data_IF_011359257328
#
_entry.id   IF_011359257328
#
_cell.length_a   1.000
_cell.length_b   1.000
_cell.length_c   1.000
_cell.angle_alpha   90.00
_cell.angle_beta   90.00
_cell.angle_gamma   90.00
#
_symmetry.space_group_name_H-M   'P 1'
#
loop_
_entity.id
_entity.type
_entity.pdbx_description
1 polymer ?
#
# COMPACT_ATOMS: atom_id res chain seq x y z
N UNK A 1 19.99 12.41 1.51
CA UNK A 1 19.19 12.23 0.08
C UNK A 1 18.84 10.83 -0.13
N UNK A 2 17.81 10.74 -0.81
CA UNK A 2 16.92 9.61 -0.91
C UNK A 2 17.08 9.18 -2.49
N UNK A 3 17.54 8.42 -2.53
CA UNK A 3 17.71 7.90 -4.26
C UNK A 3 16.81 6.53 -4.27
N UNK A 4 16.17 6.10 -5.72
CA UNK A 4 15.52 5.46 -6.47
C UNK A 4 16.64 4.44 -7.19
N UNK A 5 16.73 3.04 -7.17
CA UNK A 5 17.30 2.36 -7.38
C UNK A 5 15.68 1.49 -8.22
N UNK A 6 15.90 0.97 -9.41
CA UNK A 6 15.72 0.31 -10.39
C UNK A 6 15.53 -1.49 -10.54
N UNK A 7 14.83 -2.05 -10.29
CA UNK A 7 14.89 -3.73 -10.09
C UNK A 7 14.26 -4.06 -10.72
N UNK A 8 14.62 -5.48 -10.55
CA UNK A 8 13.78 -6.61 -11.58
C UNK A 8 12.73 -7.21 -10.74
N UNK A 9 10.95 -6.50 -11.55
CA UNK A 9 10.09 -7.00 -10.53
C UNK A 9 10.12 -7.93 -10.29
N UNK A 10 9.59 -8.46 -8.81
CA UNK A 10 9.13 -9.43 -7.87
C UNK A 10 10.38 -10.09 -7.38
N UNK A 11 11.59 -9.52 -7.56
CA UNK A 11 12.80 -9.37 -7.20
C UNK A 11 13.42 -8.48 -6.31
N UNK A 12 12.80 -7.55 -5.54
CA UNK A 12 12.49 -6.13 -4.92
C UNK A 12 13.28 -6.84 -3.45
N UNK A 13 12.43 -7.85 -2.36
CA UNK A 13 13.43 -8.15 -1.21
C UNK A 13 14.75 -9.06 -1.82
N UNK A 14 15.23 -9.77 -2.63
CA UNK A 14 16.04 -10.06 -2.79
C UNK A 14 16.94 -9.11 -3.25
N UNK A 15 17.14 -8.30 -4.07
CA UNK A 15 18.06 -6.99 -4.49
C UNK A 15 18.43 -6.43 -2.95
N UNK A 16 17.25 -6.09 -2.40
CA UNK A 16 17.52 -5.04 -0.76
C UNK A 16 18.25 -5.83 -0.19
N UNK A 17 18.18 -7.24 -0.18
CA UNK A 17 18.85 -8.03 0.77
C UNK A 17 20.47 -8.16 0.48
N UNK A 18 20.70 -7.67 -1.38
CA UNK A 18 22.02 -8.22 -1.80
C UNK A 18 22.97 -6.98 -1.33
N UNK A 19 21.92 -5.72 -1.47
CA UNK A 19 22.00 -4.34 -0.95
C UNK A 19 22.82 -4.31 0.38
N UNK A 20 22.46 -4.36 1.39
CA UNK A 20 22.30 -4.63 2.33
C UNK A 20 23.56 -5.56 2.97
N UNK A 21 23.44 -6.52 2.52
CA UNK A 21 24.49 -7.41 2.45
C UNK A 21 26.10 -7.20 2.25
N UNK A 22 26.01 -6.53 1.38
CA UNK A 22 27.07 -5.69 0.66
C UNK A 22 27.65 -4.11 1.25
N UNK A 23 26.48 -3.77 1.76
CA UNK A 23 26.65 -1.94 2.39
C UNK A 23 27.28 -2.56 3.81
N UNK A 24 27.06 -3.52 4.29
CA UNK A 24 27.59 -4.39 5.70
C UNK A 24 29.78 -4.71 5.57
N UNK A 25 29.40 -6.18 4.58
CA UNK A 25 30.85 -5.98 4.19
C UNK A 25 31.55 -5.19 4.12
N UNK A 26 30.87 -3.91 2.83
CA UNK A 26 32.20 -3.03 2.90
C UNK A 26 32.12 -1.54 3.47
N UNK A 27 31.52 -1.90 4.71
CA UNK A 27 30.89 -0.62 5.09
C UNK A 27 30.66 0.35 5.00
N UNK A 28 30.00 0.77 3.79
CA UNK A 28 29.21 1.41 3.19
C UNK A 28 28.52 2.61 3.88
N UNK A 29 28.11 3.58 3.93
CA UNK A 29 27.34 4.82 4.71
C UNK A 29 25.54 4.16 4.30
N UNK A 30 25.39 3.58 3.87
CA UNK A 30 23.72 3.77 3.84
C UNK A 30 23.39 4.02 5.00
N UNK A 31 22.18 5.05 5.30
CA UNK A 31 20.76 5.38 6.42
C UNK A 31 19.67 4.21 6.31
N UNK A 32 19.42 4.06 5.30
CA UNK A 32 17.78 3.04 5.36
C UNK A 32 17.81 2.62 4.12
N UNK A 33 17.14 1.66 3.89
CA UNK A 33 16.39 0.98 2.30
C UNK A 33 15.37 0.60 2.75
N UNK A 34 14.38 0.91 1.77
CA UNK A 34 13.01 0.64 2.01
C UNK A 34 12.65 -0.02 0.34
N UNK A 35 11.36 -0.73 0.62
CA UNK A 35 11.07 -1.64 -0.23
C UNK A 35 9.69 -1.25 -0.06
N UNK A 36 8.85 -0.12 -0.64
CA UNK A 36 7.68 0.29 -0.77
C UNK A 36 6.04 -1.35 -1.42
N UNK A 37 5.43 -1.13 -0.85
CA UNK A 37 4.30 -2.19 -0.82
C UNK A 37 3.08 -1.79 -2.67
N UNK A 38 3.26 -0.89 -2.61
CA UNK A 38 2.92 -0.14 -3.52
C UNK A 38 3.68 0.25 -4.95
N UNK A 39 5.01 0.05 -4.96
CA UNK A 39 5.94 0.10 -6.17
C UNK A 39 6.58 -1.04 -6.35
N UNK A 40 6.45 -1.45 -7.67
CA UNK A 40 6.73 -2.91 -7.62
C UNK A 40 7.94 -2.50 -8.73
N UNK A 41 9.41 -3.06 -8.85
CA UNK A 41 10.57 -2.80 -9.48
C UNK A 41 11.04 -1.72 -9.10
N UNK A 42 11.09 -1.05 -7.82
CA UNK A 42 11.84 0.27 -7.74
C UNK A 42 11.93 -0.73 -6.06
N UNK A 43 13.47 0.03 -5.61
CA UNK A 43 13.84 0.30 -4.10
C UNK A 43 13.95 1.60 -3.71
N UNK A 44 13.47 2.16 -2.46
CA UNK A 44 14.35 3.51 -2.23
C UNK A 44 15.42 3.57 -0.85
N UNK A 45 16.64 4.35 -1.11
CA UNK A 45 17.69 3.87 -0.60
C UNK A 45 17.94 5.66 0.12
N UNK A 46 18.17 5.67 1.48
CA UNK A 46 18.86 6.87 1.91
C UNK A 46 19.79 6.94 2.39
N UNK A 47 21.21 7.96 1.85
CA UNK A 47 22.36 8.13 2.00
C UNK A 47 22.86 9.50 1.74
N UNK A 48 24.05 9.68 2.77
CA UNK A 48 24.56 10.98 2.72
C UNK A 48 25.30 11.62 1.09
N UNK A 49 25.82 10.55 0.62
CA UNK A 49 26.26 10.81 -1.05
C UNK A 49 26.02 9.90 -1.85
N UNK A 50 26.42 10.06 -3.01
CA UNK A 50 25.46 9.23 -4.22
C UNK A 50 26.48 8.30 -4.08
N UNK A 51 27.67 8.29 -4.26
CA UNK A 51 28.99 7.25 -4.33
C UNK A 51 28.62 5.84 -3.37
N UNK A 52 28.47 6.60 -2.48
CA UNK A 52 27.92 4.90 -1.21
C UNK A 52 27.05 4.32 -2.02
N UNK A 53 25.54 4.94 -2.76
CA UNK A 53 24.70 4.26 -3.10
C UNK A 53 24.62 3.74 -4.67
N UNK A 54 25.84 4.23 -5.15
CA UNK A 54 26.28 3.34 -6.66
C UNK A 54 27.37 2.04 -6.29
N UNK A 55 28.46 2.18 -5.51
CA UNK A 55 29.16 1.29 -4.89
C UNK A 55 27.84 -0.06 -4.18
N UNK A 56 26.97 0.40 -3.72
CA UNK A 56 26.10 -0.65 -3.06
C UNK A 56 25.49 -1.09 -3.20
N UNK A 57 24.82 -0.69 -4.71
CA UNK A 57 24.05 -1.08 -5.89
C UNK A 57 24.81 -1.64 -7.34
N UNK A 58 26.06 -1.84 -7.38
CA UNK A 58 27.08 -1.21 -8.29
C UNK A 58 27.24 -3.33 -8.47
N UNK A 59 27.10 -3.62 -10.05
CA UNK A 59 27.31 -4.70 -10.37
C UNK A 59 26.39 -6.11 -9.49
N UNK A 60 25.14 -5.80 -9.12
CA UNK A 60 24.74 -6.90 -8.02
C UNK A 60 23.15 -7.46 -8.71
N UNK A 61 23.06 -8.38 -8.54
CA UNK A 61 22.33 -9.38 -9.68
C UNK A 61 20.82 -8.32 -9.23
N UNK A 62 19.96 -8.59 -10.42
CA UNK A 62 18.79 -7.97 -10.28
C UNK A 62 18.39 -6.12 -9.94
N UNK A 63 19.66 -5.47 -10.44
CA UNK A 63 19.85 -4.29 -9.76
C UNK A 63 19.91 -4.16 -11.03
N UNK A 64 19.38 -2.94 -12.02
CA UNK A 64 19.54 -2.26 -12.67
C UNK A 64 19.99 -0.75 -13.08
N UNK A 65 20.01 -0.25 -12.17
CA UNK A 65 20.89 1.41 -11.13
C UNK A 65 20.16 1.88 -10.48
N UNK A 66 20.51 3.25 -10.44
CA UNK A 66 20.23 4.25 -10.01
C UNK A 66 19.41 5.28 -11.10
N UNK A 67 17.88 5.48 -10.72
CA UNK A 67 16.94 6.55 -11.00
C UNK A 67 17.40 7.81 -11.08
N UNK A 68 17.39 8.34 -11.98
CA UNK A 68 16.90 10.27 -12.00
C UNK A 68 18.07 10.69 -11.08
N UNK A 69 17.43 11.84 -10.20
CA UNK A 69 18.00 12.85 -9.36
C UNK A 69 17.95 12.35 -8.02
N UNK A 70 18.16 12.80 -6.72
CA UNK A 70 17.45 12.88 -5.65
C UNK A 70 15.96 13.12 -5.33
N UNK A 71 14.85 12.08 -4.84
CA UNK A 71 13.65 12.78 -4.61
C UNK A 71 13.58 12.91 -2.79
N UNK A 72 12.30 13.94 -3.33
CA UNK A 72 12.27 14.73 -1.89
C UNK A 72 10.84 13.51 -0.83
N UNK A 73 11.40 13.68 0.45
CA UNK A 73 10.86 12.97 1.70
C UNK A 73 8.66 13.17 1.23
N UNK A 74 8.83 14.22 0.82
CA UNK A 74 6.96 14.39 0.42
C UNK A 74 6.88 14.01 -0.88
N UNK A 75 7.77 13.32 -1.79
CA UNK A 75 7.60 13.17 -3.12
C UNK A 75 7.09 11.52 -2.75
N UNK A 76 8.31 10.97 -1.63
CA UNK A 76 8.03 9.30 -1.31
C UNK A 76 6.92 9.27 -0.15
N UNK A 77 6.44 9.63 0.25
CA UNK A 77 5.75 9.39 1.19
C UNK A 77 4.44 8.83 0.95
N UNK A 78 3.75 9.09 0.21
CA UNK A 78 2.48 8.13 -0.58
C UNK A 78 2.70 7.50 -0.99
N UNK A 79 4.04 6.85 -1.21
CA UNK A 79 4.72 5.72 -1.91
C UNK A 79 4.97 4.32 -0.85
N UNK A 80 5.06 5.32 0.86
CA UNK A 80 5.79 4.39 1.81
C UNK A 80 4.40 4.33 3.01
N UNK A 81 3.31 5.27 2.76
CA UNK A 81 2.25 4.76 3.51
C UNK A 81 1.43 4.25 2.07
N UNK A 82 1.09 2.92 2.21
CA UNK A 82 -0.43 2.58 1.39
C UNK A 82 -1.44 3.76 2.26
N UNK A 83 -1.99 4.40 1.52
CA UNK A 83 -3.37 4.82 1.74
C UNK A 83 -4.53 3.71 1.97
N UNK A 84 -3.71 2.96 3.31
CA UNK A 84 -5.30 2.09 3.98
C UNK A 84 -6.02 3.81 4.72
N UNK A 85 -6.87 3.71 2.95
CA UNK A 85 -8.21 4.52 3.52
C UNK A 85 -8.50 3.87 4.95
N UNK A 86 -8.41 4.54 6.10
CA UNK A 86 -8.86 3.87 7.37
C UNK A 86 -10.47 3.49 6.95
N UNK A 87 -10.66 1.74 7.06
CA UNK A 87 -11.66 1.60 6.79
C UNK A 87 -12.46 1.88 8.27
N UNK A 88 -12.82 3.23 8.62
CA UNK A 88 -13.56 3.06 8.97
C UNK A 88 -15.11 3.25 9.22
N UNK A 89 -15.37 1.86 8.16
CA UNK A 89 -16.15 1.17 8.22
C UNK A 89 -17.00 0.77 9.92
N UNK A 90 -18.29 1.69 9.90
CA UNK A 90 -19.41 0.94 11.31
C UNK A 90 -19.97 0.43 10.74
N UNK A 91 -20.80 -0.35 11.63
CA UNK A 91 -22.04 -1.45 11.70
C UNK A 91 -23.14 -0.16 11.41
N UNK A 92 -24.08 -0.28 10.22
CA UNK A 92 -25.06 0.62 10.15
C UNK A 92 -24.25 1.19 8.66
N UNK A 93 -23.12 1.56 8.02
CA UNK A 93 -22.90 2.50 6.92
C UNK A 93 -23.22 1.91 5.73
N UNK A 94 -23.18 2.70 4.43
CA UNK A 94 -24.11 2.28 3.74
C UNK A 94 -22.52 2.14 2.80
N UNK A 95 -22.19 0.49 1.88
CA UNK A 95 -21.05 0.59 1.64
C UNK A 95 -21.31 0.04 0.25
N UNK A 96 -20.70 0.59 -0.91
CA UNK A 96 -20.54 0.13 -2.48
C UNK A 96 -19.50 -1.14 -2.98
N UNK A 97 -20.14 -2.09 -3.48
CA UNK A 97 -18.84 -3.33 -3.38
C UNK A 97 -18.12 -2.94 -4.43
N UNK A 98 -16.56 -3.27 -4.36
CA UNK A 98 -15.78 -3.27 -5.56
C UNK A 98 -15.38 -4.50 -6.21
N UNK A 99 -16.19 -5.41 -5.56
CA UNK A 99 -15.87 -6.98 -6.08
C UNK A 99 -16.16 -7.13 -7.29
N UNK A 100 -15.90 -7.49 -8.35
CA UNK A 100 -15.73 -7.72 -9.35
C UNK A 100 -17.20 -8.55 -9.98
N UNK A 101 -17.83 -9.41 -8.50
CA UNK A 101 -19.28 -9.95 -9.29
C UNK A 101 -20.29 -9.68 -8.73
N UNK A 102 -20.17 -8.54 -7.45
CA UNK A 102 -21.13 -7.42 -7.10
C UNK A 102 -21.09 -6.21 -7.63
N UNK A 103 -19.89 -6.03 -8.47
CA UNK A 103 -19.34 -4.64 -8.77
C UNK A 103 -20.21 -3.35 -8.22
N UNK A 104 -20.42 -2.43 -8.09
CA UNK A 104 -21.30 -1.11 -7.93
C UNK A 104 -22.32 -1.43 -7.21
N UNK A 105 -22.84 -2.64 -6.47
CA UNK A 105 -24.14 -2.89 -5.81
C UNK A 105 -23.62 -1.97 -4.18
N UNK A 106 -25.04 -1.63 -4.07
CA UNK A 106 -24.85 -1.01 -2.51
C UNK A 106 -25.34 -1.95 -1.55
N UNK A 107 -24.81 -1.81 -0.37
CA UNK A 107 -25.17 -2.72 0.77
C UNK A 107 -24.91 -1.59 2.39
N UNK A 108 -25.93 -2.61 3.33
CA UNK A 108 -25.88 -1.83 4.15
C UNK A 108 -24.75 -2.96 5.19
N UNK A 109 -23.74 -2.26 6.11
CA UNK A 109 -23.16 -3.07 6.83
C UNK A 109 -24.12 -3.62 7.92
N UNK A 110 -23.45 -5.16 8.39
CA UNK A 110 -24.34 -5.82 9.70
C UNK A 110 -23.54 -6.33 10.59
N UNK A 111 -21.96 -6.64 10.27
CA UNK A 111 -21.00 -7.11 11.00
C UNK A 111 -19.94 -6.94 10.03
N UNK A 112 -19.10 -6.40 11.31
CA UNK A 112 -17.69 -6.56 10.91
C UNK A 112 -16.83 -7.00 11.92
N UNK A 113 -16.38 -7.93 11.46
CA UNK A 113 -14.46 -8.96 11.79
C UNK A 113 -13.10 -8.24 11.48
N UNK A 114 -13.12 -7.30 12.73
CA UNK A 114 -11.69 -6.58 12.58
C UNK A 114 -10.41 -7.84 12.31
N UNK A 115 -10.58 -9.02 13.41
CA UNK A 115 -9.82 -9.58 13.19
C UNK A 115 -9.18 -10.50 11.78
N UNK A 116 -10.35 -10.88 10.95
CA UNK A 116 -10.22 -11.43 9.87
C UNK A 116 -9.86 -10.58 8.78
N UNK A 117 -10.40 -8.97 8.93
CA UNK A 117 -10.85 -8.39 7.72
C UNK A 117 -11.96 -8.55 7.01
N UNK A 118 -13.05 -8.85 7.65
CA UNK A 118 -14.31 -9.11 6.98
C UNK A 118 -15.05 -8.47 7.35
N UNK A 119 -16.21 -7.64 6.41
CA UNK A 119 -17.69 -7.17 6.68
C UNK A 119 -18.60 -7.98 5.58
N UNK A 120 -19.44 -8.13 6.53
CA UNK A 120 -20.64 -8.81 6.52
C UNK A 120 -22.06 -7.59 5.99
N UNK A 121 -21.89 -7.52 4.75
CA UNK A 121 -23.39 -6.58 4.24
C UNK A 121 -24.58 -6.82 3.76
N UNK A 122 -25.47 -6.59 3.80
CA UNK A 122 -26.94 -6.45 3.09
C UNK A 122 -27.19 -5.91 2.41
N UNK A 123 -27.08 -6.55 1.11
CA UNK A 123 -27.35 -5.49 -0.08
C UNK A 123 -29.24 -4.81 -0.19
N UNK A 124 -29.00 -3.67 -0.78
CA UNK A 124 -30.00 -2.76 -0.54
C UNK A 124 -31.02 -3.05 -1.81
N UNK A 125 -30.38 -3.38 -2.76
CA UNK A 125 -31.00 -3.74 -4.24
C UNK A 125 -31.96 -5.24 -4.71
N UNK A 126 -32.08 -6.32 -3.54
CA UNK A 126 -32.17 -7.15 -3.13
C UNK A 126 -33.63 -7.23 -2.56
N UNK A 127 -34.84 -7.93 -3.41
CA UNK A 127 -36.00 -8.06 -2.41
C UNK A 127 -36.10 -8.52 -1.57
N UNK A 128 -35.04 -9.70 -0.60
CA UNK A 128 -34.49 -10.70 0.29
C UNK A 128 -33.79 -9.75 1.00
N UNK A 129 -33.27 -9.23 2.03
CA UNK A 129 -32.09 -9.29 2.40
C UNK A 129 -30.99 -10.44 2.69
N UNK A 130 -30.21 -10.93 1.92
CA UNK A 130 -28.65 -11.59 1.65
C UNK A 130 -27.51 -11.26 2.45
N UNK A 131 -27.41 -11.56 3.45
CA UNK A 131 -26.21 -11.25 4.00
C UNK A 131 -25.06 -11.74 3.28
N UNK A 132 -24.18 -11.16 2.80
CA UNK A 132 -22.53 -11.81 2.10
C UNK A 132 -21.65 -11.14 2.94
N UNK A 133 -20.67 -12.00 3.10
CA UNK A 133 -19.00 -11.86 3.49
C UNK A 133 -18.32 -11.72 2.70
N UNK A 134 -17.88 -10.22 2.55
CA UNK A 134 -16.69 -9.98 1.93
C UNK A 134 -15.46 -9.51 2.30
N UNK A 135 -14.22 -9.17 1.85
CA UNK A 135 -13.04 -8.51 2.40
C UNK A 135 -13.22 -7.01 2.79
N UNK A 136 -13.26 -6.20 3.64
CA UNK A 136 -12.97 -4.79 3.76
C UNK A 136 -12.50 -3.75 2.68
N UNK A 137 -11.06 -4.32 2.23
CA UNK A 137 -10.81 -4.09 0.75
C UNK A 137 -11.51 -4.03 0.03
N UNK A 138 -12.59 -4.78 -0.43
CA UNK A 138 -13.39 -4.83 -1.61
C UNK A 138 -14.93 -3.98 -1.36
N UNK A 139 -14.76 -3.04 -0.49
CA UNK A 139 -15.93 -2.11 -0.17
C UNK A 139 -15.26 -0.91 -0.25
N UNK A 140 -16.45 0.18 -0.15
CA UNK A 140 -16.05 1.76 -0.25
C UNK A 140 -17.35 1.89 0.37
N UNK A 141 -16.81 2.99 1.31
CA UNK A 141 -18.10 3.55 2.28
C UNK A 141 -18.53 4.57 1.34
N UNK A 142 -20.24 4.86 0.98
CA UNK A 142 -20.60 5.72 0.57
C UNK A 142 -21.17 6.97 0.93
N UNK A 143 -21.93 6.36 2.46
CA UNK A 143 -22.55 6.84 3.11
C UNK A 143 -22.32 6.60 4.95
N UNK A 144 -21.67 7.14 5.71
CA UNK A 144 -21.55 6.70 7.20
C UNK A 144 -23.24 7.35 8.03
N UNK A 145 -23.59 6.67 8.54
CA UNK A 145 -24.86 7.12 9.41
C UNK A 145 -24.35 7.92 11.02
N UNK A 146 -23.53 8.80 10.70
CA UNK A 146 -23.32 10.04 11.76
C UNK A 146 -23.52 11.13 10.74
N UNK A 147 -23.94 11.32 9.52
CA UNK A 147 -23.91 12.23 8.43
C UNK A 147 -25.23 12.78 8.17
N UNK A 148 -26.62 12.31 9.22
CA UNK A 148 -28.28 12.31 9.76
C UNK A 148 -28.66 13.86 9.94
N UNK A 149 -27.82 14.56 10.52
CA UNK A 149 -27.83 15.42 11.34
C UNK A 149 -27.97 17.13 11.16
N UNK A 150 -27.11 17.46 9.84
CA UNK A 150 -27.01 18.78 9.13
C UNK A 150 -27.95 19.22 7.71
N UNK A 151 -28.88 18.72 8.02
CA UNK A 151 -30.14 19.40 6.77
C UNK A 151 -31.37 19.20 7.71
N UNK A 152 -31.16 20.57 8.04
CA UNK A 152 -32.75 21.24 9.10
C UNK A 152 -33.01 22.55 8.44
#
# INVERSE_FOLDING_TARGET
MIFIIKVTTNKESRALEMISERAIKNKIKLLSIASPYGLRGYLIIEAKNRDDVEEAAFNLPYVKGIIGKTVSFEEIKSMLKPEMEDFNIKVGDIVEMISDHFKNEKGKVTRIDKKKEEVVVSLLGAAVPIPITVKIDNVRVIRRESEKEDDS
#
